data_IF_916398483266
#
_entry.id   IF_916398483266
#
_cell.length_a   1.000
_cell.length_b   1.000
_cell.length_c   1.000
_cell.angle_alpha   90.00
_cell.angle_beta   90.00
_cell.angle_gamma   90.00
#
_symmetry.space_group_name_H-M   'P 1'
#
loop_
_entity.id
_entity.type
_entity.pdbx_description
1 polymer ?
#
# COMPACT_ATOMS: atom_id res chain seq x y z
N UNK A 1 -5.53 -24.18 23.36
CA UNK A 1 -3.94 -22.78 23.19
C UNK A 1 -5.42 -21.27 23.52
N UNK A 2 -5.11 -20.61 23.54
CA UNK A 2 -5.93 -19.29 23.54
C UNK A 2 -5.11 -18.32 22.73
N UNK A 3 -6.08 -18.68 21.17
CA UNK A 3 -5.69 -17.69 20.46
C UNK A 3 -6.31 -16.04 20.48
N UNK A 4 -5.24 -15.24 21.45
CA UNK A 4 -5.31 -14.06 21.46
C UNK A 4 -5.97 -13.07 20.52
N UNK A 5 -7.47 -12.64 20.31
CA UNK A 5 -7.51 -11.69 19.49
C UNK A 5 -7.65 -10.60 19.32
N UNK A 6 -6.41 -10.10 20.06
CA UNK A 6 -5.94 -8.37 20.30
C UNK A 6 -4.87 -8.41 19.08
N UNK A 7 -4.19 -9.73 18.76
CA UNK A 7 -3.30 -9.92 17.42
C UNK A 7 -3.73 -9.80 16.10
N UNK A 8 -5.07 -9.96 16.06
CA UNK A 8 -5.61 -10.12 14.70
C UNK A 8 -6.15 -8.54 14.37
N UNK A 9 -6.06 -7.15 15.49
CA UNK A 9 -7.18 -6.12 14.86
C UNK A 9 -5.41 -5.33 14.27
N UNK A 10 -3.94 -6.09 14.67
CA UNK A 10 -3.47 -4.91 14.06
C UNK A 10 -2.87 -5.70 12.29
N UNK A 11 -3.98 -6.55 11.89
CA UNK A 11 -3.80 -6.53 10.47
C UNK A 11 -3.54 -4.89 9.71
N UNK A 12 -2.28 -5.18 9.40
CA UNK A 12 -2.01 -3.75 8.32
C UNK A 12 -3.15 -3.48 7.45
N UNK A 13 -3.14 -2.73 6.51
CA UNK A 13 -4.10 -2.62 5.51
C UNK A 13 -3.89 -3.28 4.56
N UNK A 14 -4.22 -4.37 3.54
CA UNK A 14 -3.94 -4.86 2.81
C UNK A 14 -2.80 -4.28 1.52
N UNK A 15 -1.48 -4.50 1.50
CA UNK A 15 -1.04 -3.49 0.81
C UNK A 15 -1.53 -3.71 -0.71
N UNK A 16 -0.83 -2.87 -1.88
CA UNK A 16 -0.93 -2.78 -3.22
C UNK A 16 -0.58 -4.30 -3.80
N UNK A 17 0.62 -4.69 -3.46
CA UNK A 17 1.49 -6.20 -3.34
C UNK A 17 0.64 -7.09 -3.72
N UNK A 18 0.00 -7.34 -2.06
CA UNK A 18 -1.23 -8.33 -1.83
C UNK A 18 -2.02 -8.08 -2.89
N UNK A 19 -3.26 -7.37 -2.97
CA UNK A 19 -4.10 -7.19 -4.09
C UNK A 19 -3.59 -7.81 -5.25
N UNK A 20 -2.55 -7.07 -5.90
CA UNK A 20 -2.07 -7.49 -7.30
C UNK A 20 -1.63 -8.69 -7.71
N UNK A 21 -1.28 -9.57 -6.25
CA UNK A 21 -1.30 -11.20 -6.77
C UNK A 21 -2.40 -11.71 -6.56
N UNK A 22 -3.52 -11.08 -5.73
CA UNK A 22 -4.83 -11.68 -5.99
C UNK A 22 -5.27 -11.89 -7.35
N UNK A 23 -4.90 -10.58 -7.96
CA UNK A 23 -5.72 -9.96 -9.40
C UNK A 23 -4.72 -11.11 -10.04
N UNK A 24 -3.35 -10.99 -9.95
CA UNK A 24 -2.52 -12.32 -10.94
C UNK A 24 -3.63 -13.85 -10.92
N UNK A 25 -3.14 -14.21 -9.86
CA UNK A 25 -3.97 -15.67 -9.52
C UNK A 25 -5.43 -15.71 -10.01
N UNK A 26 -6.02 -14.67 -10.05
CA UNK A 26 -7.55 -14.49 -10.48
C UNK A 26 -7.56 -14.78 -12.09
N UNK A 27 -6.59 -14.28 -12.74
CA UNK A 27 -6.04 -14.09 -14.03
C UNK A 27 -5.70 -15.76 -14.73
N UNK A 28 -4.55 -15.85 -13.96
CA UNK A 28 -4.66 -17.46 -13.95
C UNK A 28 -5.20 -18.18 -13.80
N UNK A 29 -6.40 -18.50 -13.19
CA UNK A 29 -7.65 -19.46 -12.77
C UNK A 29 -8.55 -19.54 -13.96
N UNK A 30 -8.73 -18.33 -14.10
CA UNK A 30 -9.47 -17.84 -15.68
C UNK A 30 -8.85 -18.35 -16.55
N UNK A 31 -8.46 -18.41 -17.23
CA UNK A 31 -7.35 -19.20 -18.71
C UNK A 31 -7.83 -18.13 -19.83
N UNK A 32 -7.63 -16.64 -19.36
CA UNK A 32 -7.92 -16.08 -20.66
C UNK A 32 -9.48 -15.09 -20.65
N UNK A 33 -10.78 -15.44 -19.70
CA UNK A 33 -12.34 -14.76 -19.66
C UNK A 33 -12.20 -14.98 -18.19
N UNK A 34 -12.92 -13.80 -17.91
CA UNK A 34 -13.44 -13.25 -16.36
C UNK A 34 -14.91 -13.47 -16.92
N UNK A 35 -15.44 -14.87 -16.25
CA UNK A 35 -16.74 -14.60 -16.00
C UNK A 35 -17.39 -13.66 -15.33
N UNK A 36 -18.84 -13.27 -15.40
CA UNK A 36 -19.59 -12.37 -14.97
C UNK A 36 -19.32 -12.28 -13.18
N UNK A 37 -19.01 -13.19 -12.50
CA UNK A 37 -18.61 -13.24 -11.11
C UNK A 37 -17.46 -12.92 -10.74
N UNK A 38 -16.70 -13.44 -11.89
CA UNK A 38 -15.06 -13.30 -12.02
C UNK A 38 -14.87 -11.63 -12.19
N UNK A 39 -15.62 -10.93 -12.89
CA UNK A 39 -15.50 -9.69 -13.30
C UNK A 39 -15.79 -8.94 -11.83
N UNK A 40 -16.71 -9.26 -11.15
CA UNK A 40 -16.96 -8.44 -10.38
C UNK A 40 -16.41 -8.59 -9.01
N UNK A 41 -15.41 -9.96 -8.78
CA UNK A 41 -14.08 -10.21 -7.87
C UNK A 41 -13.45 -9.15 -8.09
N UNK A 42 -12.72 -9.44 -9.46
CA UNK A 42 -11.90 -8.28 -10.56
C UNK A 42 -12.06 -6.54 -10.26
N UNK A 43 -13.11 -6.28 -10.25
CA UNK A 43 -13.88 -4.57 -9.28
C UNK A 43 -13.54 -4.53 -8.06
N UNK A 44 -13.55 -5.31 -7.31
CA UNK A 44 -13.81 -5.38 -5.99
C UNK A 44 -12.15 -5.03 -5.23
N UNK A 45 -11.04 -6.24 -6.01
CA UNK A 45 -9.68 -6.47 -5.99
C UNK A 45 -9.05 -5.30 -6.41
N UNK A 46 -9.43 -4.61 -7.93
CA UNK A 46 -9.13 -3.49 -8.39
C UNK A 46 -9.47 -1.51 -7.72
N UNK A 47 -10.61 -2.02 -6.96
CA UNK A 47 -10.89 -0.86 -5.92
C UNK A 47 -10.19 -0.84 -4.87
N UNK A 48 -9.74 -2.11 -4.28
CA UNK A 48 -8.95 -2.12 -2.95
C UNK A 48 -8.03 -2.16 -3.05
N UNK A 49 -6.73 -2.47 -4.21
CA UNK A 49 -5.84 -1.88 -5.21
C UNK A 49 -5.35 -0.43 -5.22
N UNK A 50 -6.54 0.35 -5.77
CA UNK A 50 -6.64 1.45 -6.22
C UNK A 50 -6.83 2.10 -4.75
N UNK A 51 -7.23 2.05 -3.77
CA UNK A 51 -7.08 2.27 -2.18
C UNK A 51 -5.86 2.48 -1.39
N UNK A 52 -5.54 1.19 -1.79
CA UNK A 52 -3.96 0.49 -1.17
C UNK A 52 -2.89 1.47 -1.49
N UNK A 53 -3.14 1.41 -2.99
CA UNK A 53 -1.66 2.48 -3.82
C UNK A 53 -1.80 3.79 -3.67
N UNK A 54 -3.03 4.58 -3.02
CA UNK A 54 -3.07 5.88 -2.68
C UNK A 54 -2.55 5.94 -1.21
N UNK A 55 -3.19 5.10 -0.83
CA UNK A 55 -1.97 5.28 0.86
C UNK A 55 -0.43 5.09 1.01
N UNK A 56 -0.28 3.84 0.03
CA UNK A 56 1.61 3.56 -0.27
C UNK A 56 2.25 4.87 -0.82
N UNK A 57 1.13 5.67 -2.11
CA UNK A 57 1.80 6.73 -3.04
C UNK A 57 2.04 7.92 -1.66
N UNK A 58 0.93 8.06 -1.08
CA UNK A 58 0.71 9.28 0.24
C UNK A 58 1.77 9.07 1.07
N UNK A 59 2.31 7.61 1.74
CA UNK A 59 3.02 7.64 2.72
C UNK A 59 5.04 7.53 1.81
N UNK A 60 5.19 7.38 1.08
CA UNK A 60 6.21 7.53 -0.04
C UNK A 60 6.51 8.90 -0.19
N UNK A 61 5.51 9.77 -0.63
CA UNK A 61 5.62 10.97 -0.75
C UNK A 61 6.24 12.03 0.86
N UNK A 62 5.59 11.38 2.01
CA UNK A 62 5.62 11.76 3.31
C UNK A 62 7.17 11.42 3.81
N UNK A 63 8.01 10.15 3.65
CA UNK A 63 8.82 9.71 3.57
C UNK A 63 9.97 10.56 3.11
N UNK A 64 9.81 10.74 1.62
CA UNK A 64 10.22 11.54 0.53
C UNK A 64 10.55 13.31 1.09
N UNK A 65 9.40 13.77 1.38
CA UNK A 65 9.43 14.99 2.23
C UNK A 65 10.70 15.02 3.67
N UNK A 66 10.06 14.44 4.19
CA UNK A 66 10.83 13.92 5.91
C UNK A 66 12.20 14.27 5.28
N UNK A 67 13.21 12.67 4.49
CA UNK A 67 14.25 12.80 4.35
C UNK A 67 14.91 13.94 3.66
N UNK A 68 14.40 14.85 2.87
CA UNK A 68 15.14 15.97 2.34
C UNK A 68 15.07 16.98 3.50
N UNK A 69 14.11 17.31 4.16
CA UNK A 69 14.25 18.03 5.40
C UNK A 69 15.13 17.95 6.07
N UNK A 70 15.11 16.12 6.70
CA UNK A 70 16.58 16.30 7.46
C UNK A 70 18.34 16.44 6.70
N UNK A 71 18.31 16.77 5.76
CA UNK A 71 19.42 17.06 4.98
C UNK A 71 19.95 18.85 5.26
N UNK A 72 18.64 19.65 5.76
CA UNK A 72 19.04 21.28 5.02
C UNK A 72 19.54 21.59 6.73
N UNK A 73 19.75 20.89 7.97
CA UNK A 73 19.87 21.37 9.36
C UNK A 73 21.98 21.34 9.55
N UNK A 74 22.55 21.44 8.40
CA UNK A 74 23.74 21.30 8.60
C UNK A 74 24.14 22.69 7.91
N UNK A 75 23.96 24.16 8.29
CA UNK A 75 23.99 25.08 7.86
C UNK A 75 23.69 26.57 8.56
N UNK A 76 24.56 26.73 9.94
CA UNK A 76 24.41 27.69 10.66
C UNK A 76 25.21 28.94 9.93
N UNK A 77 24.45 30.01 10.56
CA UNK A 77 25.11 31.25 10.00
C UNK A 77 25.73 31.46 11.05
N UNK A 78 27.07 31.39 11.16
CA UNK A 78 28.13 32.33 11.73
C UNK A 78 28.21 33.32 11.32
N UNK A 79 27.36 34.39 11.41
CA UNK A 79 27.75 36.00 11.41
C UNK A 79 27.78 36.52 12.93
N UNK A 80 29.46 36.50 12.75
CA UNK A 80 30.34 37.64 13.50
C UNK A 80 29.56 38.60 13.77
N UNK A 81 29.61 38.99 15.05
CA UNK A 81 29.46 40.79 15.63
C UNK A 81 29.70 40.29 16.85
#
# INVERSE_FOLDING_TARGET
>A
MPTNPASESRRSPRTSAEVNEEIRALWLRCGGRLSTEQRREYQRLVTEWAAAESLAHSSRIARSTQAHGAKQTHGAPERAA
#
